data_IF_506763265502
#
_entry.id   IF_506763265502
#
_cell.length_a   1.000
_cell.length_b   1.000
_cell.length_c   1.000
_cell.angle_alpha   90.00
_cell.angle_beta   90.00
_cell.angle_gamma   90.00
#
_symmetry.space_group_name_H-M   'P 1'
#
loop_
_entity.id
_entity.type
_entity.pdbx_description
1 polymer ?
#
# COMPACT_ATOMS: atom_id res chain seq x y z
N UNK A 1 -0.72 22.74 -1.62
CA UNK A 1 -0.64 22.87 -0.39
C UNK A 1 -1.12 21.55 -0.01
N UNK A 2 -1.08 20.69 0.22
CA UNK A 2 -2.08 18.91 -0.05
C UNK A 2 -2.43 19.93 1.98
N UNK A 3 -3.31 19.50 2.08
CA UNK A 3 -3.74 20.12 3.71
C UNK A 3 -4.95 19.04 4.16
N UNK A 4 -4.00 18.63 5.50
CA UNK A 4 -4.57 16.71 5.80
C UNK A 4 -5.63 17.06 6.73
N UNK A 5 -6.45 18.75 6.78
CA UNK A 5 -7.73 18.24 7.15
C UNK A 5 -8.65 18.48 6.18
N UNK A 6 -8.08 19.36 5.21
CA UNK A 6 -9.11 19.05 3.30
C UNK A 6 -9.06 18.17 3.30
N UNK A 7 -8.30 16.84 3.33
CA UNK A 7 -8.73 15.19 3.22
C UNK A 7 -9.47 14.82 4.18
N UNK A 8 -9.18 14.86 5.41
CA UNK A 8 -10.29 14.40 6.43
C UNK A 8 -11.14 14.56 6.44
N UNK A 9 -12.05 15.87 5.90
CA UNK A 9 -12.92 16.52 6.14
C UNK A 9 -13.52 15.74 4.40
N UNK A 10 -13.11 15.73 3.38
CA UNK A 10 -13.23 14.88 2.40
C UNK A 10 -13.55 13.27 2.32
N UNK A 11 -12.89 12.92 3.85
CA UNK A 11 -12.85 10.93 3.62
C UNK A 11 -14.32 10.62 3.42
N UNK A 12 -15.82 11.45 4.17
CA UNK A 12 -17.04 10.91 3.82
C UNK A 12 -17.55 11.07 2.30
N UNK A 13 -16.64 11.65 1.18
CA UNK A 13 -17.17 12.27 -0.06
C UNK A 13 -17.08 10.67 -0.82
N UNK A 14 -16.21 9.61 -0.22
CA UNK A 14 -15.57 8.28 -0.77
C UNK A 14 -16.46 7.34 -0.63
N UNK A 15 -17.56 6.38 -1.72
CA UNK A 15 -18.00 4.94 -1.45
C UNK A 15 -17.30 3.93 -0.20
N UNK A 16 -16.09 4.26 -1.10
CA UNK A 16 -14.68 3.35 0.42
C UNK A 16 -13.50 4.10 -0.40
N UNK A 17 -12.33 3.58 0.94
CA UNK A 17 -10.93 4.15 0.98
C UNK A 17 -10.21 2.51 0.59
N UNK A 18 -9.53 2.08 -0.36
CA UNK A 18 -8.87 1.19 -0.45
C UNK A 18 -7.45 1.49 -0.38
N UNK A 19 -6.93 0.30 1.12
CA UNK A 19 -5.50 0.56 1.71
C UNK A 19 -4.95 -0.94 0.96
N UNK A 20 -3.91 -0.28 0.18
CA UNK A 20 -3.25 -1.56 -0.72
C UNK A 20 -1.81 -2.00 -0.30
N UNK A 21 -1.75 -1.58 1.16
CA UNK A 21 -0.62 -1.91 1.95
C UNK A 21 -0.29 -2.77 2.39
N UNK A 22 0.46 -3.53 2.79
CA UNK A 22 0.77 -5.04 3.20
C UNK A 22 -0.05 -5.16 4.56
N UNK A 23 -0.83 -6.51 5.41
CA UNK A 23 -1.46 -6.87 5.97
C UNK A 23 -1.00 -6.11 7.59
N UNK A 24 0.46 -5.87 7.44
CA UNK A 24 0.82 -5.64 8.78
C UNK A 24 1.48 -4.05 8.75
N UNK A 25 1.49 -3.42 7.30
CA UNK A 25 1.45 -1.96 7.47
C UNK A 25 0.01 -1.13 8.00
N UNK A 26 -1.08 -1.69 7.29
CA UNK A 26 -2.21 -1.36 7.99
C UNK A 26 -3.12 -2.11 9.32
N UNK A 27 -2.35 -3.02 9.64
CA UNK A 27 -2.84 -3.46 11.42
C UNK A 27 -2.29 -2.50 12.27
N UNK A 28 -0.76 -2.10 12.24
CA UNK A 28 -0.14 -1.14 12.64
C UNK A 28 -0.75 0.31 12.54
N UNK A 29 -1.08 0.67 11.59
CA UNK A 29 -1.76 2.38 11.51
C UNK A 29 -2.76 2.53 10.23
N UNK A 30 -3.59 2.71 10.41
CA UNK A 30 -4.16 3.13 8.64
C UNK A 30 -5.81 3.94 8.85
N UNK A 31 -6.18 5.02 8.07
CA UNK A 31 -6.97 6.08 7.29
C UNK A 31 -8.56 5.25 8.17
N UNK A 32 -9.18 5.50 8.98
CA UNK A 32 -10.72 5.37 9.54
C UNK A 32 -11.11 4.80 8.56
N UNK A 33 -12.38 3.75 8.81
CA UNK A 33 -13.22 3.54 7.51
C UNK A 33 -12.25 3.07 6.16
N UNK A 34 -11.10 2.69 5.96
CA UNK A 34 -10.29 1.90 5.29
C UNK A 34 -10.56 0.42 5.32
N UNK A 35 -10.27 -0.12 3.74
CA UNK A 35 -10.81 -1.61 3.45
C UNK A 35 -9.24 -2.10 3.05
N UNK A 36 -8.19 -2.89 3.84
CA UNK A 36 -7.27 -3.61 3.43
C UNK A 36 -7.52 -4.22 2.20
N UNK A 37 -6.86 -4.32 0.90
CA UNK A 37 -6.96 -4.84 0.20
C UNK A 37 -5.38 -5.01 -0.66
N UNK A 38 -4.91 -5.70 0.23
CA UNK A 38 -3.14 -5.65 -0.04
C UNK A 38 -2.49 -6.52 -1.50
N UNK A 39 -2.15 -5.60 -2.17
CA UNK A 39 -1.60 -5.93 -3.60
C UNK A 39 -0.31 -6.90 -3.75
N UNK A 40 0.23 -7.05 -2.25
CA UNK A 40 1.50 -7.95 -1.46
C UNK A 40 0.80 -8.42 -0.39
N UNK A 41 1.14 -9.93 0.25
CA UNK A 41 1.88 -10.39 1.41
C UNK A 41 2.89 -9.25 2.33
N UNK A 42 2.83 -9.69 3.87
CA UNK A 42 3.91 -8.86 4.32
C UNK A 42 5.13 -9.97 3.93
N UNK A 43 5.00 -11.05 3.52
CA UNK A 43 6.41 -11.69 2.92
C UNK A 43 6.98 -11.21 1.49
N UNK A 44 6.04 -11.13 0.57
CA UNK A 44 6.23 -10.44 -0.81
C UNK A 44 6.43 -9.39 -0.68
N UNK A 45 6.16 -8.14 0.33
CA UNK A 45 6.60 -6.71 0.38
C UNK A 45 7.98 -6.50 1.46
N UNK A 46 8.35 -7.56 1.98
CA UNK A 46 9.72 -7.37 2.24
C UNK A 46 10.41 -7.54 1.01
N UNK A 47 9.99 -9.15 0.31
CA UNK A 47 11.25 -9.75 -0.89
C UNK A 47 11.11 -8.57 -1.75
N UNK A 48 10.23 -7.49 -2.35
CA UNK A 48 10.24 -6.65 -3.52
C UNK A 48 10.37 -5.29 -2.80
N UNK A 49 10.71 -4.96 -1.29
CA UNK A 49 11.37 -3.86 -0.49
C UNK A 49 12.38 -3.96 -1.03
N UNK A 50 13.40 -5.59 -0.44
CA UNK A 50 14.80 -5.64 -0.79
C UNK A 50 15.28 -5.34 -2.02
N UNK A 51 14.61 -6.04 -2.56
CA UNK A 51 15.18 -6.93 -4.75
C UNK A 51 14.94 -4.81 -4.89
N UNK A 52 14.15 -4.16 -4.28
CA UNK A 52 14.27 -3.16 -5.09
C UNK A 52 15.13 -2.12 -4.48
N UNK A 53 15.52 -1.90 -2.97
CA UNK A 53 17.10 -1.26 -2.37
C UNK A 53 18.15 -1.55 -2.99
N UNK A 54 18.14 -3.15 -2.78
CA UNK A 54 19.41 -3.75 -2.66
C UNK A 54 20.16 -4.24 -4.08
N UNK A 55 19.09 -4.29 -5.41
CA UNK A 55 19.31 -4.55 -6.95
C UNK A 55 19.08 -4.22 -7.70
N UNK A 56 17.48 -3.71 -8.08
CA UNK A 56 17.54 -2.43 -8.94
C UNK A 56 15.24 -2.15 -8.60
N UNK A 57 14.86 -0.99 -9.20
CA UNK A 57 13.65 -0.86 -8.58
C UNK A 57 12.81 -1.37 -9.89
N UNK A 58 14.00 -1.74 -11.51
CA UNK A 58 13.26 -2.53 -12.10
C UNK A 58 12.94 -4.02 -12.28
N UNK A 59 13.81 -4.79 -11.89
CA UNK A 59 14.39 -6.09 -11.13
C UNK A 59 12.92 -6.37 -10.23
N UNK A 60 12.59 -5.23 -8.99
CA UNK A 60 11.35 -5.50 -7.94
C UNK A 60 10.05 -5.32 -8.68
N UNK A 61 9.86 -4.37 -9.91
CA UNK A 61 8.56 -4.18 -10.44
C UNK A 61 8.70 -5.15 -11.35
N UNK A 62 9.40 -5.83 -11.85
CA UNK A 62 9.08 -6.65 -12.70
C UNK A 62 8.50 -8.09 -12.16
N UNK A 63 9.03 -8.32 -10.71
CA UNK A 63 9.04 -9.52 -9.65
C UNK A 63 7.44 -8.88 -9.25
N UNK A 64 7.41 -8.25 -8.55
CA UNK A 64 6.43 -7.69 -8.19
C UNK A 64 4.65 -7.66 -8.78
N UNK A 65 4.97 -7.75 -10.20
CA UNK A 65 3.95 -7.82 -11.16
C UNK A 65 3.71 -9.05 -11.48
N UNK A 66 4.42 -9.98 -11.29
CA UNK A 66 4.55 -11.68 -11.25
C UNK A 66 3.11 -12.26 -10.42
N UNK A 67 3.43 -11.62 -9.11
CA UNK A 67 2.54 -11.30 -7.93
C UNK A 67 0.92 -11.49 -7.86
N UNK A 68 0.86 -10.52 -8.96
CA UNK A 68 -0.56 -9.81 -8.97
C UNK A 68 -0.85 -10.37 -10.75
N UNK A 69 -2.10 -11.21 -9.84
CA UNK A 69 -2.90 -11.82 -11.38
C UNK A 69 -4.18 -11.28 -11.16
#
# INVERSE_FOLDING_TARGET
>A
MFSTEKLASSLNQFDAIIDVRSPAEFALDHIPGAINLPVLSNDERIEIGTLYKQVSPFAAKKLGAAYVS
#
